data_IF_287168117824
#
_entry.id   IF_287168117824
#
_cell.length_a   1.000
_cell.length_b   1.000
_cell.length_c   1.000
_cell.angle_alpha   90.00
_cell.angle_beta   90.00
_cell.angle_gamma   90.00
#
_symmetry.space_group_name_H-M   'P 1'
#
loop_
_entity.id
_entity.type
_entity.pdbx_description
1 polymer ?
#
# COMPACT_ATOMS: atom_id res chain seq x y z
N UNK A 1 -29.91 59.01 -26.74
CA UNK A 1 -31.12 58.51 -27.56
C UNK A 1 -32.25 59.30 -27.72
N UNK A 2 -33.18 59.34 -26.37
CA UNK A 2 -34.46 60.33 -26.25
C UNK A 2 -34.06 61.82 -26.74
N UNK A 3 -32.87 62.36 -26.17
CA UNK A 3 -32.50 63.87 -26.58
C UNK A 3 -32.59 64.18 -27.90
N UNK A 4 -32.07 62.80 -28.93
CA UNK A 4 -31.34 63.05 -30.25
C UNK A 4 -32.98 62.66 -31.04
N UNK A 5 -34.03 62.33 -29.98
CA UNK A 5 -35.64 62.11 -30.96
C UNK A 5 -35.86 63.75 -30.96
N UNK A 6 -35.55 64.87 -30.46
CA UNK A 6 -35.67 65.44 -30.50
C UNK A 6 -35.27 66.88 -31.72
N UNK A 7 -34.78 66.15 -32.27
CA UNK A 7 -34.18 66.59 -33.38
C UNK A 7 -34.94 67.21 -34.53
N UNK A 8 -34.43 68.52 -35.05
CA UNK A 8 -35.31 68.95 -35.99
C UNK A 8 -35.43 68.15 -37.39
N UNK A 9 -34.49 67.16 -37.52
CA UNK A 9 -34.14 66.30 -38.50
C UNK A 9 -35.14 65.24 -38.50
N UNK A 10 -36.02 65.13 -39.74
CA UNK A 10 -36.87 63.55 -39.56
C UNK A 10 -36.54 62.49 -39.70
N UNK A 11 -35.26 62.35 -40.62
CA UNK A 11 -34.32 61.13 -41.05
C UNK A 11 -34.15 60.61 -39.37
N UNK A 12 -33.08 61.86 -38.93
CA UNK A 12 -32.12 61.28 -37.46
C UNK A 12 -34.00 60.62 -36.93
N UNK A 13 -34.51 61.44 -36.40
CA UNK A 13 -35.35 60.96 -35.50
C UNK A 13 -36.51 59.60 -35.67
N UNK A 14 -36.25 59.29 -36.66
CA UNK A 14 -37.02 58.35 -37.39
C UNK A 14 -35.78 57.16 -37.37
N UNK A 15 -34.65 57.10 -37.05
CA UNK A 15 -33.41 56.46 -37.22
C UNK A 15 -33.22 55.82 -35.29
N UNK A 16 -33.33 57.22 -34.61
CA UNK A 16 -33.60 57.28 -32.99
C UNK A 16 -34.71 55.99 -32.82
N UNK A 17 -35.49 56.67 -33.21
CA UNK A 17 -36.87 55.99 -32.30
C UNK A 17 -36.93 54.43 -32.90
N UNK A 18 -35.96 53.98 -34.53
CA UNK A 18 -36.05 52.73 -34.46
C UNK A 18 -34.96 51.95 -33.18
N UNK A 19 -34.39 52.86 -33.33
CA UNK A 19 -33.09 52.14 -31.99
C UNK A 19 -33.51 51.95 -30.84
N UNK A 20 -34.30 52.55 -30.04
CA UNK A 20 -35.06 52.83 -28.97
C UNK A 20 -35.42 51.54 -28.80
N UNK A 21 -36.19 51.34 -29.86
CA UNK A 21 -37.68 50.08 -30.16
C UNK A 21 -36.73 48.69 -30.25
N UNK A 22 -35.43 48.78 -30.36
CA UNK A 22 -34.41 47.63 -30.93
C UNK A 22 -34.29 47.14 -29.36
N UNK A 23 -33.90 48.33 -28.79
CA UNK A 23 -33.08 47.78 -27.31
C UNK A 23 -34.32 47.08 -26.46
N UNK A 24 -35.19 48.34 -26.28
CA UNK A 24 -36.45 47.67 -25.60
C UNK A 24 -36.50 46.55 -25.80
N UNK A 25 -36.81 45.70 -27.00
CA UNK A 25 -36.67 44.47 -27.45
C UNK A 25 -36.11 43.55 -26.81
N UNK A 26 -34.70 43.80 -27.04
CA UNK A 26 -33.36 43.48 -26.42
C UNK A 26 -33.67 43.10 -24.50
N UNK A 27 -33.62 44.09 -24.10
CA UNK A 27 -33.80 44.13 -22.61
C UNK A 27 -34.68 43.39 -22.30
N UNK A 28 -35.84 43.28 -23.13
CA UNK A 28 -37.34 42.59 -22.45
C UNK A 28 -37.04 41.10 -22.77
N UNK A 29 -36.04 40.63 -23.94
CA UNK A 29 -35.63 39.25 -23.65
C UNK A 29 -34.96 38.90 -22.84
N UNK A 30 -33.86 39.83 -22.70
CA UNK A 30 -32.42 39.85 -21.23
C UNK A 30 -32.95 39.65 -19.88
N UNK A 31 -34.31 40.55 -19.62
CA UNK A 31 -35.22 40.52 -18.10
C UNK A 31 -35.73 38.98 -18.04
N UNK A 32 -36.31 38.72 -19.25
CA UNK A 32 -36.76 37.34 -18.92
C UNK A 32 -36.32 35.94 -18.79
N UNK A 33 -34.86 35.80 -19.40
CA UNK A 33 -33.93 34.85 -19.63
C UNK A 33 -33.36 35.17 -18.42
N UNK A 34 -32.87 36.14 -17.39
CA UNK A 34 -32.31 36.59 -16.12
C UNK A 34 -33.34 35.96 -14.94
N UNK A 35 -34.72 36.16 -15.76
CA UNK A 35 -36.17 36.04 -14.28
C UNK A 35 -35.51 34.57 -14.46
N UNK A 36 -35.68 33.60 -15.29
CA UNK A 36 -35.46 31.98 -15.21
C UNK A 36 -34.27 31.93 -14.47
N UNK A 37 -33.39 32.23 -14.36
CA UNK A 37 -32.11 31.86 -13.50
C UNK A 37 -32.05 32.15 -12.57
N UNK A 38 -32.62 33.16 -11.80
CA UNK A 38 -32.81 33.38 -10.38
C UNK A 38 -33.00 32.73 -9.26
N UNK A 39 -32.53 31.87 -8.34
CA UNK A 39 -32.89 30.95 -7.55
C UNK A 39 -32.82 31.73 -6.49
N UNK A 40 -31.86 32.51 -5.53
CA UNK A 40 -31.86 32.98 -4.77
C UNK A 40 -33.04 34.37 -4.29
N UNK A 41 -33.76 34.65 -3.14
CA UNK A 41 -34.52 35.03 -2.75
C UNK A 41 -34.09 36.82 -2.92
N UNK A 42 -32.93 36.51 -2.10
CA UNK A 42 -32.23 38.06 -2.63
C UNK A 42 -32.50 38.91 -4.09
N UNK A 43 -31.98 38.19 -4.51
CA UNK A 43 -31.71 38.12 -5.98
C UNK A 43 -32.78 38.24 -7.03
N UNK A 44 -33.99 37.57 -6.58
CA UNK A 44 -35.52 37.66 -6.65
C UNK A 44 -35.95 39.60 -6.23
N UNK A 45 -35.64 39.91 -4.90
CA UNK A 45 -36.10 41.03 -4.82
C UNK A 45 -35.51 41.98 -5.76
N UNK A 46 -33.99 42.13 -5.49
CA UNK A 46 -33.26 42.95 -6.29
C UNK A 46 -33.97 43.08 -7.59
N UNK A 47 -34.01 41.94 -8.79
CA UNK A 47 -34.58 42.22 -9.73
C UNK A 47 -36.05 42.50 -10.01
N UNK A 48 -36.88 42.45 -9.20
CA UNK A 48 -38.45 42.47 -8.95
C UNK A 48 -38.13 44.87 -8.82
N UNK A 49 -36.79 44.84 -8.43
CA UNK A 49 -37.03 46.32 -7.89
C UNK A 49 -36.27 47.09 -8.72
N UNK A 50 -35.68 46.77 -9.65
CA UNK A 50 -35.62 46.97 -11.21
C UNK A 50 -35.96 46.82 -12.25
N UNK A 51 -37.00 45.66 -12.49
CA UNK A 51 -38.13 45.43 -12.99
C UNK A 51 -38.83 46.62 -12.72
N UNK A 52 -39.64 46.72 -11.85
CA UNK A 52 -40.51 47.71 -11.64
C UNK A 52 -39.84 49.18 -12.02
N UNK A 53 -38.82 49.60 -11.59
CA UNK A 53 -38.53 50.60 -11.75
C UNK A 53 -37.86 50.92 -13.88
N UNK A 54 -37.60 50.26 -14.25
CA UNK A 54 -37.47 50.15 -15.52
C UNK A 54 -39.12 49.96 -16.43
N UNK A 55 -40.26 49.24 -15.89
CA UNK A 55 -41.67 49.40 -15.66
C UNK A 55 -41.87 51.16 -15.79
N UNK A 56 -41.85 51.89 -14.86
CA UNK A 56 -41.98 53.25 -14.49
C UNK A 56 -41.02 54.19 -15.45
N UNK A 57 -39.79 53.87 -15.54
CA UNK A 57 -38.76 54.84 -16.89
C UNK A 57 -39.79 54.52 -18.14
N UNK A 58 -40.32 53.05 -18.30
CA UNK A 58 -40.61 53.09 -19.77
C UNK A 58 -42.13 53.86 -20.05
N UNK A 59 -42.90 53.62 -19.30
CA UNK A 59 -44.25 54.37 -19.11
C UNK A 59 -43.98 56.17 -19.36
N UNK A 60 -43.03 56.88 -18.60
CA UNK A 60 -42.19 58.25 -18.49
C UNK A 60 -41.90 58.17 -20.21
N UNK A 61 -40.86 57.31 -20.72
CA UNK A 61 -40.29 56.80 -22.31
C UNK A 61 -41.44 57.69 -23.26
N UNK A 62 -42.81 56.47 -22.69
CA UNK A 62 -43.56 56.80 -23.74
C UNK A 62 -44.23 57.63 -23.86
N UNK A 63 -44.97 58.39 -22.70
CA UNK A 63 -45.13 59.53 -22.94
C UNK A 63 -44.83 60.90 -23.30
N UNK A 64 -42.99 61.09 -23.08
CA UNK A 64 -42.31 61.70 -24.02
C UNK A 64 -42.51 61.31 -25.38
N UNK A 65 -42.29 59.81 -25.87
CA UNK A 65 -42.87 59.92 -27.06
C UNK A 65 -44.30 60.49 -27.74
N UNK A 66 -45.36 60.36 -27.33
CA UNK A 66 -46.44 60.96 -27.29
C UNK A 66 -46.17 62.21 -27.44
N UNK A 67 -45.20 63.17 -26.52
CA UNK A 67 -45.63 64.33 -26.37
C UNK A 67 -44.74 64.81 -28.08
N UNK A 68 -43.31 64.08 -28.08
CA UNK A 68 -43.04 64.28 -29.47
C UNK A 68 -43.88 64.25 -30.68
N UNK A 69 -44.58 62.84 -30.71
CA UNK A 69 -45.15 62.58 -32.20
C UNK A 69 -46.78 63.54 -31.90
N UNK A 70 -47.10 64.02 -31.25
CA UNK A 70 -48.23 65.35 -31.09
C UNK A 70 -47.40 66.78 -31.01
N UNK A 71 -46.49 67.01 -31.27
CA UNK A 71 -46.13 68.41 -31.57
C UNK A 71 -45.63 69.08 -29.92
N UNK A 72 -46.02 68.54 -29.11
CA UNK A 72 -45.45 69.23 -27.90
C UNK A 72 -44.41 69.27 -27.38
N UNK A 73 -43.18 69.95 -28.35
CA UNK A 73 -41.85 69.81 -27.94
C UNK A 73 -41.68 70.08 -26.28
N UNK A 74 -41.90 71.47 -25.90
CA UNK A 74 -41.83 71.86 -24.74
C UNK A 74 -42.23 71.00 -23.54
N UNK A 75 -43.43 70.20 -23.25
CA UNK A 75 -43.75 69.18 -22.04
C UNK A 75 -42.70 68.23 -22.87
N UNK A 76 -42.35 67.80 -24.10
CA UNK A 76 -41.29 66.65 -23.98
C UNK A 76 -40.01 66.89 -23.29
N UNK A 77 -39.49 68.02 -23.84
CA UNK A 77 -38.21 68.67 -22.74
C UNK A 77 -38.03 68.61 -21.29
N UNK A 78 -39.18 69.38 -20.96
CA UNK A 78 -39.79 69.52 -19.54
C UNK A 78 -39.52 67.77 -19.00
N UNK A 79 -40.27 66.75 -19.91
CA UNK A 79 -40.21 65.51 -18.83
C UNK A 79 -38.99 65.11 -19.12
N UNK A 80 -38.02 65.23 -20.06
CA UNK A 80 -36.85 64.50 -20.59
C UNK A 80 -35.72 64.95 -19.19
N UNK A 81 -36.08 66.40 -19.03
CA UNK A 81 -34.92 66.84 -18.23
C UNK A 81 -35.23 66.77 -16.78
N UNK A 82 -36.00 66.19 -16.76
CA UNK A 82 -37.00 65.97 -14.52
C UNK A 82 -37.02 64.73 -14.63
N UNK A 83 -38.52 64.47 -14.49
CA UNK A 83 -39.35 63.14 -14.55
C UNK A 83 -38.58 61.97 -15.02
N UNK A 84 -38.03 61.78 -16.24
CA UNK A 84 -37.32 60.80 -17.33
C UNK A 84 -36.13 60.54 -16.37
N UNK A 85 -35.19 61.83 -16.13
CA UNK A 85 -34.17 61.44 -15.63
C UNK A 85 -33.93 60.76 -14.10
N UNK A 86 -35.01 61.38 -13.53
CA UNK A 86 -34.95 60.82 -12.19
C UNK A 86 -35.38 59.43 -12.04
N UNK A 87 -36.26 59.16 -13.02
CA UNK A 87 -36.49 57.28 -13.06
C UNK A 87 -35.69 56.72 -13.88
N UNK A 88 -35.01 57.03 -14.54
CA UNK A 88 -33.37 56.50 -15.11
C UNK A 88 -32.30 56.57 -14.02
N UNK A 89 -32.21 57.48 -13.04
CA UNK A 89 -31.38 57.64 -12.34
C UNK A 89 -32.12 55.91 -11.17
N UNK A 90 -32.98 56.27 -10.75
CA UNK A 90 -34.02 55.02 -9.56
C UNK A 90 -33.83 53.70 -10.18
N UNK A 91 -33.74 53.70 -11.28
CA UNK A 91 -33.82 52.34 -12.27
C UNK A 91 -32.03 51.60 -12.37
N UNK A 92 -30.98 52.82 -12.67
CA UNK A 92 -29.24 52.40 -12.62
C UNK A 92 -29.14 52.38 -11.75
N UNK A 93 -29.57 53.02 -10.03
CA UNK A 93 -29.78 52.31 -9.13
C UNK A 93 -29.57 51.24 -8.57
N UNK A 94 -31.00 50.42 -8.88
CA UNK A 94 -31.60 49.90 -9.14
C UNK A 94 -30.50 48.10 -9.46
N UNK A 95 -30.26 48.39 -10.79
CA UNK A 95 -29.54 47.59 -11.43
C UNK A 95 -27.81 47.58 -11.02
N UNK A 96 -27.73 48.79 -10.82
CA UNK A 96 -25.87 48.62 -10.08
C UNK A 96 -26.44 47.63 -8.86
N UNK A 97 -27.21 48.09 -7.83
CA UNK A 97 -27.59 46.73 -6.43
C UNK A 97 -27.54 45.39 -7.57
N UNK A 98 -28.41 45.25 -8.24
CA UNK A 98 -28.56 43.77 -8.53
C UNK A 98 -27.19 43.26 -9.30
N UNK A 99 -26.38 44.01 -9.74
CA UNK A 99 -25.09 43.35 -10.82
C UNK A 99 -24.05 43.59 -9.45
N UNK A 100 -23.80 43.91 -8.25
CA UNK A 100 -23.65 44.06 -7.09
C UNK A 100 -23.13 43.10 -6.74
N UNK A 101 -24.32 42.99 -6.42
CA UNK A 101 -25.26 41.21 -5.72
C UNK A 101 -24.66 40.11 -6.69
N UNK A 102 -24.55 40.47 -8.16
CA UNK A 102 -24.63 38.94 -8.62
C UNK A 102 -22.98 38.25 -9.20
N UNK A 103 -22.28 39.86 -8.95
CA UNK A 103 -20.23 40.16 -9.51
C UNK A 103 -20.22 39.14 -7.79
N UNK A 104 -20.55 40.07 -6.51
CA UNK A 104 -20.26 39.06 -5.57
C UNK A 104 -20.40 37.17 -5.23
N UNK A 105 -21.37 37.38 -5.08
CA UNK A 105 -22.02 36.09 -5.07
C UNK A 105 -21.37 34.97 -6.40
N UNK A 106 -20.65 35.71 -7.79
CA UNK A 106 -19.99 34.92 -8.64
C UNK A 106 -18.66 34.81 -8.19
N UNK A 107 -17.93 36.40 -7.30
CA UNK A 107 -17.13 35.52 -6.26
C UNK A 107 -16.66 34.91 -5.33
N UNK A 108 -18.13 34.84 -4.59
CA UNK A 108 -17.26 33.90 -3.40
C UNK A 108 -18.30 32.72 -3.73
N UNK A 109 -18.59 32.10 -5.13
CA UNK A 109 -18.78 30.61 -5.80
C UNK A 109 -17.72 30.64 -6.20
N UNK A 110 -16.43 31.11 -6.78
CA UNK A 110 -15.33 31.06 -7.23
C UNK A 110 -14.44 30.39 -6.29
N UNK A 111 -14.54 31.53 -4.89
CA UNK A 111 -13.69 31.00 -3.96
C UNK A 111 -13.74 29.89 -3.56
N UNK A 112 -14.78 29.75 -3.00
CA UNK A 112 -15.74 28.14 -2.56
C UNK A 112 -14.98 27.06 -3.36
N UNK A 113 -15.08 27.30 -4.66
CA UNK A 113 -14.71 26.33 -5.53
C UNK A 113 -12.86 25.89 -5.37
N UNK A 114 -12.13 26.88 -5.38
CA UNK A 114 -10.86 27.02 -4.74
C UNK A 114 -10.54 26.13 -4.22
N UNK A 115 -11.58 26.49 -2.77
CA UNK A 115 -11.46 26.17 -1.35
C UNK A 115 -11.74 24.74 -1.34
N UNK A 116 -12.73 24.09 -1.75
CA UNK A 116 -13.02 22.75 -2.05
C UNK A 116 -12.25 21.88 -3.26
N UNK A 117 -11.17 22.46 -3.83
CA UNK A 117 -10.08 21.98 -4.65
C UNK A 117 -8.65 22.09 -3.58
N UNK A 118 -8.66 23.12 -3.19
CA UNK A 118 -7.74 23.10 -2.21
C UNK A 118 -7.46 21.73 -1.24
N UNK A 119 -9.06 21.74 -0.66
CA UNK A 119 -9.57 20.62 0.58
C UNK A 119 -9.28 19.12 0.36
N UNK A 120 -9.64 19.39 -1.18
CA UNK A 120 -9.95 17.50 -1.82
C UNK A 120 -8.11 17.67 -2.11
N UNK A 121 -7.71 18.00 -2.58
CA UNK A 121 -6.18 17.89 -2.77
C UNK A 121 -5.62 17.65 -1.47
N UNK A 122 -6.01 17.97 -0.30
CA UNK A 122 -5.17 17.92 0.94
C UNK A 122 -5.54 16.52 1.34
N UNK A 123 -6.50 16.60 1.19
CA UNK A 123 -7.59 14.98 1.36
C UNK A 123 -7.09 13.75 0.63
N UNK A 124 -6.56 14.14 -0.34
CA UNK A 124 -6.04 13.10 -1.08
C UNK A 124 -4.66 13.31 -0.62
N UNK A 125 -3.76 13.75 -0.73
CA UNK A 125 -2.14 13.80 -0.16
C UNK A 125 -2.61 12.94 1.53
N UNK A 126 -2.85 13.44 2.56
CA UNK A 126 -3.26 13.02 3.74
C UNK A 126 -3.83 11.56 3.48
N UNK A 127 -4.85 11.14 2.64
CA UNK A 127 -5.18 9.82 2.25
C UNK A 127 -4.04 8.55 1.40
N UNK A 128 -2.92 9.36 0.76
CA UNK A 128 -1.64 8.67 0.13
C UNK A 128 -0.69 8.71 1.15
N UNK A 129 -0.40 9.67 2.17
CA UNK A 129 0.44 9.42 3.42
C UNK A 129 0.02 8.07 4.65
N UNK A 130 -1.21 8.06 4.76
CA UNK A 130 -1.46 6.88 5.63
C UNK A 130 -1.45 5.60 5.25
N UNK A 131 -1.49 5.53 3.71
CA UNK A 131 -1.72 4.38 2.70
C UNK A 131 -0.30 3.92 2.91
N UNK A 132 0.28 4.53 2.25
CA UNK A 132 2.05 4.67 2.28
C UNK A 132 2.59 4.12 3.98
N UNK A 133 2.32 4.49 4.80
CA UNK A 133 2.62 4.26 6.09
C UNK A 133 2.19 2.87 6.27
N UNK A 134 1.14 2.65 6.06
CA UNK A 134 0.74 1.13 6.55
C UNK A 134 1.07 -0.01 5.54
N UNK A 135 0.85 1.01 3.89
CA UNK A 135 1.98 -0.36 3.34
C UNK A 135 3.51 -0.44 4.20
N UNK A 136 4.26 0.33 4.64
CA UNK A 136 5.57 0.53 4.93
C UNK A 136 5.54 -0.68 6.54
N UNK A 137 4.35 -0.25 7.40
CA UNK A 137 4.46 -1.04 8.51
C UNK A 137 3.84 -2.40 8.21
N UNK A 138 3.52 -3.02 7.42
CA UNK A 138 2.68 -4.15 7.20
C UNK A 138 3.65 -4.83 6.34
N UNK A 139 5.07 -4.47 5.12
CA UNK A 139 5.74 -4.79 4.77
C UNK A 139 7.14 -5.35 6.01
N UNK A 140 7.26 -4.52 6.83
CA UNK A 140 8.27 -4.33 7.98
C UNK A 140 7.85 -5.72 8.81
N UNK A 141 6.59 -5.80 9.21
CA UNK A 141 6.24 -7.20 9.66
C UNK A 141 6.27 -8.16 8.79
N UNK A 142 5.55 -8.60 7.81
CA UNK A 142 6.26 -9.51 6.83
C UNK A 142 7.27 -9.99 6.33
N UNK A 143 7.92 -8.86 6.94
CA UNK A 143 9.85 -9.09 6.32
C UNK A 143 10.20 -10.18 7.54
N UNK A 144 9.55 -9.43 8.83
CA UNK A 144 10.32 -9.98 10.59
C UNK A 144 9.59 -11.08 10.50
N UNK A 145 8.35 -11.72 10.07
CA UNK A 145 7.48 -12.87 10.68
C UNK A 145 7.76 -13.97 9.60
N UNK A 146 7.75 -13.50 8.71
CA UNK A 146 8.14 -14.54 7.10
C UNK A 146 9.47 -14.86 6.61
N UNK A 147 10.07 -13.28 5.89
CA UNK A 147 11.42 -13.23 5.12
C UNK A 147 12.94 -13.96 6.25
N UNK A 148 12.56 -13.34 7.43
CA UNK A 148 13.66 -13.82 8.40
C UNK A 148 13.83 -14.87 8.55
N UNK A 149 13.02 -14.97 9.42
CA UNK A 149 12.79 -16.78 9.94
C UNK A 149 12.63 -17.81 8.93
N UNK A 150 12.50 -17.50 7.60
CA UNK A 150 12.55 -18.57 6.97
C UNK A 150 13.88 -18.71 5.97
N UNK A 151 14.73 -17.46 6.01
CA UNK A 151 16.05 -17.26 6.04
C UNK A 151 16.53 -17.89 7.10
N UNK A 152 16.64 -18.13 8.41
CA UNK A 152 17.50 -18.61 9.24
C UNK A 152 17.11 -19.77 9.06
N UNK A 153 15.55 -20.56 8.73
CA UNK A 153 15.35 -21.96 8.24
C UNK A 153 16.34 -22.81 7.45
N UNK A 154 16.57 -21.98 6.36
CA UNK A 154 17.50 -22.49 5.52
C UNK A 154 19.03 -21.89 5.79
N UNK A 155 19.78 -21.31 6.92
CA UNK A 155 20.80 -21.31 7.63
C UNK A 155 20.90 -22.34 8.28
N UNK A 156 19.98 -22.65 8.83
CA UNK A 156 20.01 -24.14 9.75
C UNK A 156 20.29 -25.32 9.05
N UNK A 157 19.47 -25.65 7.65
CA UNK A 157 19.50 -26.58 7.13
C UNK A 157 20.98 -26.78 6.56
N UNK A 158 21.22 -25.68 6.10
CA UNK A 158 22.78 -25.52 5.47
C UNK A 158 23.71 -26.03 6.54
N UNK A 159 23.52 -25.84 7.76
CA UNK A 159 24.71 -26.21 8.67
C UNK A 159 24.52 -27.38 8.98
N UNK A 160 23.19 -28.06 9.04
CA UNK A 160 22.95 -29.48 9.32
C UNK A 160 23.72 -30.23 8.49
N UNK A 161 23.57 -29.65 6.99
CA UNK A 161 23.67 -30.78 5.43
C UNK A 161 25.62 -30.45 5.76
N UNK A 162 26.26 -29.49 6.39
CA UNK A 162 27.54 -30.01 6.71
C UNK A 162 28.21 -30.34 7.67
N UNK A 163 27.22 -31.28 8.86
CA UNK A 163 27.42 -31.69 9.78
C UNK A 163 27.33 -31.29 11.23
N UNK A 164 27.55 -29.62 11.29
CA UNK A 164 27.22 -28.80 11.80
C UNK A 164 26.24 -28.84 13.23
N UNK A 165 25.86 -29.44 14.10
CA UNK A 165 24.34 -29.93 14.71
C UNK A 165 25.30 -28.86 16.32
N UNK A 166 26.04 -28.34 16.52
CA UNK A 166 26.45 -27.82 17.99
C UNK A 166 25.25 -26.14 17.81
N UNK A 167 25.16 -25.95 17.27
CA UNK A 167 24.62 -24.60 17.03
C UNK A 167 23.06 -24.39 17.68
N UNK A 168 22.62 -23.48 18.51
CA UNK A 168 21.28 -23.49 19.06
C UNK A 168 19.61 -22.86 18.20
N UNK A 169 19.14 -23.36 17.86
CA UNK A 169 17.80 -23.04 16.64
C UNK A 169 17.14 -22.48 17.34
N UNK A 170 16.84 -21.09 17.25
CA UNK A 170 16.39 -20.05 18.43
C UNK A 170 14.96 -20.58 17.54
N UNK A 171 13.86 -20.37 18.15
CA UNK A 171 12.22 -20.63 17.13
C UNK A 171 11.46 -19.33 18.05
N UNK A 172 11.08 -18.74 17.50
CA UNK A 172 10.17 -16.94 18.05
C UNK A 172 9.08 -17.37 16.95
N UNK A 173 7.69 -17.25 17.61
CA UNK A 173 6.92 -17.24 17.17
C UNK A 173 5.71 -18.79 16.88
N UNK A 174 4.81 -18.46 16.31
CA UNK A 174 3.67 -19.56 16.58
C UNK A 174 2.83 -20.00 14.93
N UNK A 175 3.46 -19.21 13.98
CA UNK A 175 3.00 -19.18 12.78
C UNK A 175 4.24 -20.68 12.08
N UNK A 176 3.89 -20.52 10.90
CA UNK A 176 3.95 -21.60 10.04
C UNK A 176 5.96 -21.96 9.91
N UNK A 177 6.56 -20.45 9.55
CA UNK A 177 7.86 -20.39 9.87
C UNK A 177 8.40 -21.17 11.10
N UNK A 178 7.95 -20.93 12.01
CA UNK A 178 8.12 -21.05 13.98
C UNK A 178 7.91 -22.69 13.70
N UNK A 179 6.87 -23.32 13.35
CA UNK A 179 6.59 -24.32 12.96
C UNK A 179 7.48 -24.94 12.37
N UNK A 180 8.81 -25.04 11.31
CA UNK A 180 9.32 -25.06 10.02
C UNK A 180 10.60 -25.18 11.47
N UNK A 181 10.87 -24.24 11.65
CA UNK A 181 12.43 -24.28 12.91
C UNK A 181 12.15 -24.82 13.50
N UNK A 182 11.16 -25.46 14.48
CA UNK A 182 11.09 -26.45 15.48
C UNK A 182 11.00 -27.68 14.90
N UNK A 183 10.67 -28.15 13.92
CA UNK A 183 10.65 -29.45 13.10
C UNK A 183 12.18 -29.73 12.75
N UNK A 184 12.95 -28.39 12.53
CA UNK A 184 14.45 -28.85 12.27
C UNK A 184 14.76 -28.97 13.56
N UNK A 185 14.60 -27.91 14.25
CA UNK A 185 15.34 -28.45 15.59
C UNK A 185 15.08 -29.94 16.54
N UNK A 186 14.19 -30.38 16.29
CA UNK A 186 13.49 -32.01 16.22
C UNK A 186 14.62 -32.48 15.75
N UNK A 187 14.31 -32.33 14.18
CA UNK A 187 15.62 -33.28 13.49
C UNK A 187 17.06 -32.90 13.78
N UNK A 188 17.69 -31.67 14.18
CA UNK A 188 19.02 -31.48 14.54
C UNK A 188 19.68 -32.58 16.45
N UNK A 189 18.14 -32.35 16.96
CA UNK A 189 18.62 -33.12 18.23
C UNK A 189 18.29 -34.74 17.34
N UNK A 190 17.49 -35.23 16.79
CA UNK A 190 17.54 -36.90 16.57
C UNK A 190 18.94 -36.88 15.94
N UNK A 191 19.48 -36.41 14.80
CA UNK A 191 20.69 -36.70 14.61
C UNK A 191 22.31 -36.56 15.40
N UNK A 192 21.99 -35.35 16.44
CA UNK A 192 23.15 -35.29 17.45
C UNK A 192 23.22 -37.10 18.48
N UNK A 193 22.04 -36.79 18.77
CA UNK A 193 21.70 -38.61 19.41
C UNK A 193 22.25 -39.35 18.58
N UNK A 194 21.53 -39.80 17.46
CA UNK A 194 22.23 -40.94 16.20
C UNK A 194 23.52 -40.69 16.70
N UNK A 195 24.30 -39.65 16.22
CA UNK A 195 26.01 -40.03 16.37
C UNK A 195 26.23 -40.03 17.92
N UNK A 196 25.32 -39.46 18.72
CA UNK A 196 25.76 -40.13 20.07
C UNK A 196 26.15 -41.32 20.10
N UNK A 197 25.11 -41.68 20.43
CA UNK A 197 24.96 -43.39 20.13
C UNK A 197 25.78 -44.45 19.17
N UNK A 198 26.27 -43.85 17.89
CA UNK A 198 27.30 -44.20 17.27
C UNK A 198 28.37 -44.41 17.66
N UNK A 199 29.04 -42.93 18.46
CA UNK A 199 30.19 -43.28 19.18
C UNK A 199 30.61 -44.08 20.50
N UNK A 200 29.31 -44.38 20.83
CA UNK A 200 29.37 -45.21 22.24
C UNK A 200 29.28 -46.45 21.97
N UNK A 201 28.57 -46.84 21.06
CA UNK A 201 29.18 -48.28 19.89
C UNK A 201 30.32 -48.65 19.71
N UNK A 202 31.13 -47.22 19.27
CA UNK A 202 32.50 -47.55 18.63
C UNK A 202 33.58 -47.62 19.96
N UNK A 203 33.13 -46.83 20.57
CA UNK A 203 34.01 -47.01 21.96
C UNK A 203 33.59 -48.62 22.36
N UNK A 204 32.52 -49.09 22.86
CA UNK A 204 32.52 -50.13 23.15
C UNK A 204 33.14 -51.26 22.01
N UNK A 205 33.31 -51.37 21.01
CA UNK A 205 34.31 -52.08 20.15
C UNK A 205 35.28 -52.02 20.30
N UNK A 206 35.88 -50.52 20.28
CA UNK A 206 37.32 -50.84 20.64
C UNK A 206 37.48 -51.22 21.80
N UNK A 207 36.79 -51.19 22.88
CA UNK A 207 36.70 -52.26 24.42
C UNK A 207 37.35 -53.29 23.85
N UNK A 208 36.14 -54.02 23.00
CA UNK A 208 35.92 -55.54 23.06
C UNK A 208 37.11 -55.75 22.28
N UNK A 209 37.64 -55.06 21.00
CA UNK A 209 38.74 -55.37 19.79
C UNK A 209 40.07 -55.31 21.03
N UNK A 210 40.30 -54.70 22.02
CA UNK A 210 41.29 -54.45 23.15
C UNK A 210 41.76 -56.09 23.59
N UNK A 211 40.16 -56.47 24.34
CA UNK A 211 40.15 -57.45 24.92
C UNK A 211 40.25 -58.97 24.15
N UNK A 212 39.71 -58.92 22.90
CA UNK A 212 39.96 -60.22 22.16
C UNK A 212 41.81 -59.90 21.78
N UNK A 213 42.17 -58.85 21.69
CA UNK A 213 43.93 -59.03 21.26
C UNK A 213 44.38 -59.59 22.47
N UNK A 214 44.08 -59.11 23.43
CA UNK A 214 44.86 -59.55 25.17
C UNK A 214 44.43 -60.94 25.19
N UNK A 215 43.04 -62.00 24.82
CA UNK A 215 42.94 -63.55 24.59
C UNK A 215 43.50 -63.66 23.94
N UNK A 216 43.74 -63.17 22.73
CA UNK A 216 44.32 -63.95 21.24
C UNK A 216 45.92 -63.88 21.64
N UNK A 217 46.62 -62.83 22.40
CA UNK A 217 47.74 -63.08 23.27
C UNK A 217 47.84 -64.05 23.76
N UNK A 218 47.00 -64.05 24.75
CA UNK A 218 47.45 -65.38 25.73
C UNK A 218 47.04 -66.89 25.14
N UNK A 219 46.21 -67.03 24.48
CA UNK A 219 45.85 -68.41 23.12
C UNK A 219 47.06 -69.02 22.92
N UNK A 220 47.70 -67.67 22.27
CA UNK A 220 48.82 -67.74 21.27
C UNK A 220 50.54 -68.46 22.03
N UNK A 221 50.67 -67.83 23.48
CA UNK A 221 51.66 -68.26 24.22
C UNK A 221 51.00 -69.39 25.00
N UNK A 222 49.85 -69.80 25.42
CA UNK A 222 49.20 -71.43 25.36
C UNK A 222 49.25 -72.03 24.30
N UNK A 223 49.73 -72.17 23.36
CA UNK A 223 49.67 -72.76 22.09
C UNK A 223 51.11 -73.31 21.93
N UNK A 224 52.14 -72.23 22.10
CA UNK A 224 53.47 -72.40 22.38
C UNK A 224 53.91 -73.71 23.01
N UNK A 225 53.41 -73.06 24.47
CA UNK A 225 53.72 -73.91 25.49
C UNK A 225 52.86 -75.49 25.39
N UNK A 226 51.84 -75.42 24.52
CA UNK A 226 51.27 -76.59 24.12
C UNK A 226 51.76 -77.51 23.24
N UNK A 227 52.97 -76.73 22.24
CA UNK A 227 53.53 -77.34 21.14
C UNK A 227 54.75 -77.98 21.90
N UNK A 228 55.38 -77.04 23.14
CA UNK A 228 56.47 -77.72 24.09
C UNK A 228 56.19 -79.13 24.60
N UNK A 229 54.87 -78.89 25.63
CA UNK A 229 54.65 -80.21 25.54
C UNK A 229 54.47 -81.56 24.86
N UNK A 230 53.61 -81.28 23.64
CA UNK A 230 53.98 -81.91 22.47
C UNK A 230 55.16 -82.60 22.16
N UNK A 231 55.98 -81.56 21.73
CA UNK A 231 57.58 -82.45 21.62
C UNK A 231 58.20 -82.87 22.39
N UNK A 232 58.39 -82.58 24.07
CA UNK A 232 58.68 -83.76 24.90
C UNK A 232 57.58 -84.79 24.92
N UNK A 233 56.71 -85.28 24.69
CA UNK A 233 55.93 -86.33 24.60
C UNK A 233 56.07 -86.80 23.96
N UNK A 234 55.94 -86.80 22.38
CA UNK A 234 56.76 -87.37 21.04
C UNK A 234 58.25 -87.51 21.68
N UNK A 235 59.34 -86.77 22.39
CA UNK A 235 61.00 -87.42 22.92
C UNK A 235 60.42 -88.43 23.90
N UNK A 236 59.64 -88.07 24.77
CA UNK A 236 59.20 -89.59 25.76
C UNK A 236 58.52 -90.76 25.32
N UNK A 237 57.93 -90.88 24.12
CA UNK A 237 56.98 -91.57 22.93
C UNK A 237 58.50 -92.55 22.17
N UNK A 238 59.33 -91.37 21.43
CA UNK A 238 60.50 -92.50 20.78
C UNK A 238 61.83 -92.98 22.09
N UNK A 239 61.48 -92.19 23.43
CA UNK A 239 62.51 -92.98 24.44
C UNK A 239 62.00 -94.70 24.84
N UNK A 240 60.67 -94.67 24.90
CA UNK A 240 59.50 -95.44 25.29
C UNK A 240 59.77 -96.48 24.35
N UNK A 241 59.69 -96.26 22.84
CA UNK A 241 59.70 -97.28 21.46
C UNK A 241 61.38 -97.59 22.01
N UNK A 242 61.90 -97.31 22.07
CA UNK A 242 63.53 -97.47 21.93
C UNK A 242 63.68 -98.74 23.04
N UNK A 243 63.18 -97.95 24.29
CA UNK A 243 63.04 -98.99 25.26
C UNK A 243 62.46 -100.43 25.09
N UNK A 244 61.40 -100.42 24.69
CA UNK A 244 60.69 -101.37 24.02
C UNK A 244 61.14 -102.06 23.11
N UNK A 245 62.16 -101.40 22.13
CA UNK A 245 62.96 -102.37 21.44
C UNK A 245 64.01 -102.72 21.80
N UNK A 246 64.42 -102.27 23.05
CA UNK A 246 65.36 -102.90 23.80
C UNK A 246 65.19 -104.39 24.73
N UNK A 247 64.13 -103.79 25.20
CA UNK A 247 63.49 -105.14 26.05
C UNK A 247 63.07 -105.92 25.55
N UNK A 248 62.36 -106.34 23.41
CA UNK A 248 62.10 -106.85 22.68
C UNK A 248 63.58 -107.70 22.46
N UNK A 249 64.47 -107.16 22.20
CA UNK A 249 66.08 -107.56 22.05
C UNK A 249 66.63 -108.55 22.75
N UNK A 250 66.31 -107.82 24.02
CA UNK A 250 66.58 -108.59 25.24
C UNK A 250 65.74 -109.75 25.68
N UNK A 251 64.29 -110.33 25.52
CA UNK A 251 63.31 -111.23 25.34
C UNK A 251 64.04 -111.62 23.95
N UNK A 252 64.17 -111.51 23.18
CA UNK A 252 64.57 -112.64 21.70
C UNK A 252 66.28 -113.14 22.21
N UNK A 253 67.12 -112.35 22.59
CA UNK A 253 68.42 -112.77 23.30
C UNK A 253 68.33 -113.61 24.25
N UNK A 254 67.09 -113.95 25.26
CA UNK A 254 66.90 -114.59 25.93
C UNK A 254 66.24 -115.99 25.86
N UNK A 255 66.19 -115.72 24.70
CA UNK A 255 65.30 -116.70 24.11
C UNK A 255 65.78 -118.09 23.00
N UNK A 256 67.60 -117.91 22.93
CA UNK A 256 68.06 -118.69 21.84
C UNK A 256 69.45 -119.10 23.01
#
# INVERSE_FOLDING_TARGET
>A
TLRAALDDNPGERTRNLQMLEAINAELKGGLKNYADTIIAADDRALFNTFNDGYHQYLERQLKVLQDIAAGRMDEAKQQISGPLTQRADSMMKALTALIDYNSKGAEDASQRSSDVADEAFNAIIFSLLVIMLALAAMATVLTRSIVVPLADAVAVAERVATGDLTQEIRVTGRDEPALLLRALSRMQGSLRDTIRKIAASSDQLASASEELHTVTEDTSRGLHQQSAEIDQAATAVNQMTAAVEEVANNAVSTAD
#
